data_IF_098101345887
#
_entry.id   IF_098101345887
#
_cell.length_a   1.000
_cell.length_b   1.000
_cell.length_c   1.000
_cell.angle_alpha   90.00
_cell.angle_beta   90.00
_cell.angle_gamma   90.00
#
_symmetry.space_group_name_H-M   'P 1'
#
loop_
_entity.id
_entity.type
_entity.pdbx_description
1 polymer ?
#
# COMPACT_ATOMS: atom_id res chain seq x y z
N UNK A 1 -28.56 -13.73 -31.44
CA UNK A 1 -27.93 -13.24 -30.19
C UNK A 1 -28.19 -13.56 -28.65
N UNK A 2 -27.99 -14.61 -28.07
CA UNK A 2 -28.88 -15.65 -27.14
C UNK A 2 -28.80 -14.76 -26.10
N UNK A 3 -30.64 -15.07 -25.29
CA UNK A 3 -30.87 -14.20 -24.13
C UNK A 3 -30.14 -14.22 -23.13
N UNK A 4 -29.09 -15.65 -22.65
CA UNK A 4 -28.67 -16.28 -21.65
C UNK A 4 -27.45 -15.61 -21.75
N UNK A 5 -27.19 -15.38 -23.07
CA UNK A 5 -25.30 -13.98 -22.98
C UNK A 5 -25.72 -12.85 -22.27
N UNK A 6 -26.98 -12.14 -22.82
CA UNK A 6 -27.43 -11.13 -22.35
C UNK A 6 -27.80 -10.62 -20.61
N UNK A 7 -28.29 -11.69 -20.28
CA UNK A 7 -28.46 -11.99 -18.71
C UNK A 7 -27.25 -12.15 -17.84
N UNK A 8 -25.91 -12.74 -18.59
CA UNK A 8 -24.69 -13.43 -18.04
C UNK A 8 -23.92 -11.79 -17.93
N UNK A 9 -24.07 -10.82 -19.26
CA UNK A 9 -23.23 -9.76 -19.27
C UNK A 9 -23.79 -8.57 -18.10
N UNK A 10 -25.25 -8.59 -18.09
CA UNK A 10 -25.93 -7.87 -17.21
C UNK A 10 -25.69 -7.64 -15.63
N UNK A 11 -24.98 -9.44 -15.07
CA UNK A 11 -24.92 -10.13 -13.93
C UNK A 11 -23.41 -9.55 -13.72
N UNK A 12 -22.30 -9.51 -14.67
CA UNK A 12 -21.17 -9.15 -14.21
C UNK A 12 -21.21 -7.53 -14.08
N UNK A 13 -21.76 -7.00 -15.30
CA UNK A 13 -21.96 -5.30 -14.74
C UNK A 13 -22.03 -4.79 -13.53
N UNK A 14 -23.37 -5.91 -13.36
CA UNK A 14 -24.27 -5.14 -11.94
C UNK A 14 -22.97 -5.75 -10.51
N UNK A 15 -22.27 -6.95 -10.77
CA UNK A 15 -21.38 -7.17 -9.77
C UNK A 15 -19.84 -6.30 -9.61
N UNK A 16 -19.57 -5.46 -11.10
CA UNK A 16 -18.45 -4.59 -11.53
C UNK A 16 -18.81 -3.19 -10.16
N UNK A 17 -20.04 -2.92 -10.65
CA UNK A 17 -20.64 -1.75 -10.37
C UNK A 17 -21.19 -1.62 -9.06
N UNK A 18 -21.49 -2.90 -8.73
CA UNK A 18 -21.43 -2.92 -7.43
C UNK A 18 -20.05 -2.96 -6.40
N UNK A 19 -19.37 -3.78 -7.16
CA UNK A 19 -17.62 -3.57 -6.55
C UNK A 19 -16.88 -2.31 -6.49
N UNK A 20 -16.92 -1.62 -7.65
CA UNK A 20 -17.14 -0.26 -7.62
C UNK A 20 -17.83 0.91 -6.91
N UNK A 21 -18.87 0.59 -6.56
CA UNK A 21 -19.67 1.59 -5.49
C UNK A 21 -18.93 1.58 -4.15
N UNK A 22 -18.87 0.15 -4.01
CA UNK A 22 -18.69 -0.43 -2.44
C UNK A 22 -16.94 -0.08 -2.22
N UNK A 23 -16.22 0.34 -3.79
CA UNK A 23 -14.74 1.36 -3.45
C UNK A 23 -15.41 2.08 -3.85
N UNK A 24 -16.30 3.21 -3.97
CA UNK A 24 -16.29 4.73 -3.53
C UNK A 24 -15.62 4.87 -2.37
N UNK A 25 -14.41 5.49 -2.55
CA UNK A 25 -13.21 5.39 -1.21
C UNK A 25 -13.39 6.61 -1.14
N UNK A 26 -14.09 6.51 0.50
CA UNK A 26 -13.86 7.21 1.14
C UNK A 26 -12.40 7.46 1.89
N UNK A 27 -11.75 8.00 1.04
CA UNK A 27 -10.32 8.65 1.39
C UNK A 27 -10.41 9.82 2.47
N UNK A 28 -11.34 10.24 2.82
CA UNK A 28 -11.23 11.31 3.88
C UNK A 28 -11.12 10.51 5.40
N UNK A 29 -11.78 8.58 5.18
CA UNK A 29 -11.25 8.28 6.56
C UNK A 29 -10.45 7.11 6.65
N UNK A 30 -9.12 7.50 5.85
CA UNK A 30 -8.31 6.68 6.32
C UNK A 30 -7.47 7.17 7.40
N UNK A 31 -6.86 6.71 7.91
CA UNK A 31 -6.24 6.50 9.22
C UNK A 31 -5.09 7.58 8.70
N UNK A 32 -4.22 8.35 9.52
CA UNK A 32 -3.28 9.10 9.29
C UNK A 32 -1.76 8.44 8.40
N UNK A 33 -1.97 7.44 8.97
CA UNK A 33 -0.44 6.47 8.38
C UNK A 33 -1.05 5.74 7.29
N UNK A 34 -1.89 5.70 6.71
CA UNK A 34 -2.70 5.01 5.09
C UNK A 34 -2.48 6.25 4.77
N UNK A 35 -2.83 7.69 5.01
CA UNK A 35 -2.78 8.51 3.95
C UNK A 35 -1.16 8.94 3.46
N UNK A 36 -0.25 9.11 4.44
CA UNK A 36 1.10 9.03 3.93
C UNK A 36 1.24 7.44 3.35
N UNK A 37 1.04 6.47 3.26
CA UNK A 37 0.98 5.39 2.48
C UNK A 37 0.74 5.92 0.85
N UNK A 38 -0.86 6.40 0.51
CA UNK A 38 -1.17 6.99 -0.48
C UNK A 38 -0.01 8.17 -1.30
N UNK A 39 -0.09 8.90 -0.60
CA UNK A 39 0.77 10.21 -0.68
C UNK A 39 2.41 9.97 -1.38
N UNK A 40 3.25 8.47 -0.62
CA UNK A 40 4.13 7.92 -1.29
C UNK A 40 3.54 7.34 -2.09
N UNK A 41 2.98 6.17 -2.37
CA UNK A 41 2.10 5.79 -4.08
C UNK A 41 2.10 6.71 -4.54
N UNK A 42 1.35 7.75 -4.71
CA UNK A 42 1.34 8.77 -5.92
C UNK A 42 2.87 9.45 -6.25
N UNK A 43 3.80 9.56 -4.91
CA UNK A 43 5.18 10.13 -5.80
C UNK A 43 5.96 9.14 -6.37
N UNK A 44 5.61 8.49 -5.88
CA UNK A 44 5.56 6.80 -6.80
C UNK A 44 5.17 6.79 -8.46
N UNK A 45 4.17 6.37 -8.28
CA UNK A 45 3.42 6.78 -9.72
C UNK A 45 4.14 7.93 -10.41
N UNK A 46 4.30 9.08 -9.68
CA UNK A 46 4.81 10.17 -10.77
C UNK A 46 6.37 9.80 -11.21
N UNK A 47 6.89 9.37 -10.09
CA UNK A 47 8.37 8.81 -10.56
C UNK A 47 8.61 7.49 -11.62
N UNK A 48 7.73 6.95 -11.80
CA UNK A 48 7.69 5.86 -12.41
C UNK A 48 8.07 6.52 -14.14
N UNK A 49 7.36 7.56 -14.42
CA UNK A 49 7.46 8.47 -15.65
C UNK A 49 8.55 9.38 -15.82
N UNK A 50 8.93 9.76 -14.68
CA UNK A 50 10.04 10.69 -14.41
C UNK A 50 11.45 10.09 -15.66
N UNK A 51 12.42 10.93 -15.55
CA UNK A 51 13.89 10.00 -15.99
C UNK A 51 14.57 9.66 -15.21
N UNK A 52 14.75 8.26 -15.57
CA UNK A 52 15.52 7.46 -14.83
C UNK A 52 16.93 7.57 -15.00
N UNK A 53 17.28 7.73 -16.41
CA UNK A 53 18.54 7.85 -16.64
C UNK A 53 18.97 8.64 -17.93
N UNK A 54 19.97 9.47 -17.70
CA UNK A 54 19.80 10.67 -18.60
C UNK A 54 21.48 10.26 -19.66
N UNK A 55 21.34 10.71 -21.13
CA UNK A 55 22.79 10.52 -21.51
C UNK A 55 22.88 12.10 -21.67
N UNK A 56 24.06 12.80 -20.73
CA UNK A 56 24.57 13.79 -21.39
C UNK A 56 24.95 14.84 -22.79
N UNK A 57 25.15 13.59 -23.51
CA UNK A 57 25.79 13.99 -24.76
C UNK A 57 25.26 14.47 -25.97
N UNK A 58 23.26 14.02 -25.84
CA UNK A 58 22.54 13.51 -26.69
C UNK A 58 21.03 14.18 -26.02
N UNK A 59 21.19 14.59 -24.75
CA UNK A 59 20.10 14.89 -24.20
C UNK A 59 18.48 14.07 -23.77
N UNK A 60 19.21 12.64 -24.42
CA UNK A 60 18.34 11.29 -24.18
C UNK A 60 17.77 11.13 -23.21
N UNK A 61 16.97 10.74 -22.33
CA UNK A 61 16.25 10.47 -21.51
C UNK A 61 15.39 9.34 -21.55
N UNK A 62 15.73 8.41 -20.16
CA UNK A 62 15.18 6.85 -20.51
C UNK A 62 14.26 6.94 -19.05
N UNK A 63 12.93 6.30 -19.68
CA UNK A 63 11.99 6.41 -18.14
C UNK A 63 12.57 4.80 -17.48
N UNK A 64 11.55 4.76 -16.43
CA UNK A 64 11.86 3.29 -15.83
C UNK A 64 11.04 1.97 -16.82
N UNK A 65 10.85 2.19 -17.81
CA UNK A 65 9.98 1.62 -18.83
C UNK A 65 10.98 1.03 -19.92
N UNK A 66 11.95 1.83 -19.76
CA UNK A 66 13.07 1.36 -21.18
C UNK A 66 13.63 0.65 -20.74
N UNK A 67 13.89 -0.54 -21.74
CA UNK A 67 15.14 -1.76 -21.49
C UNK A 67 16.27 -1.42 -21.05
N UNK A 68 16.69 -0.19 -21.16
CA UNK A 68 18.24 0.52 -20.85
C UNK A 68 18.37 0.91 -19.27
N UNK A 69 17.02 0.92 -18.16
CA UNK A 69 16.83 0.98 -17.16
C UNK A 69 16.31 -0.14 -16.57
N UNK A 70 16.19 -1.42 -17.08
CA UNK A 70 15.98 -3.02 -16.97
C UNK A 70 14.49 -3.40 -17.00
N UNK A 71 13.64 -2.30 -17.81
CA UNK A 71 12.05 -2.76 -17.63
C UNK A 71 11.28 -2.55 -16.03
N UNK A 72 11.70 -1.75 -15.34
CA UNK A 72 11.83 -2.10 -13.72
C UNK A 72 10.81 -1.54 -13.16
N UNK A 73 9.97 -0.58 -14.28
CA UNK A 73 8.87 -0.04 -13.79
C UNK A 73 7.78 -0.78 -13.96
N UNK A 74 7.89 -2.12 -14.72
CA UNK A 74 6.63 -3.18 -14.57
C UNK A 74 6.37 -3.33 -13.27
N UNK A 75 7.68 -3.98 -13.00
CA UNK A 75 7.84 -4.42 -11.14
C UNK A 75 7.47 -3.31 -10.28
N UNK A 76 7.53 -1.89 -10.33
CA UNK A 76 6.85 -1.51 -9.64
C UNK A 76 5.70 -1.12 -9.53
N UNK A 77 5.17 -0.87 -10.54
CA UNK A 77 3.45 -1.14 -10.87
C UNK A 77 2.62 -1.88 -10.30
N UNK A 78 3.23 -3.64 -10.27
CA UNK A 78 2.60 -4.53 -9.45
C UNK A 78 2.75 -4.03 -7.98
N UNK A 79 3.73 -3.78 -7.42
CA UNK A 79 3.88 -3.27 -6.29
C UNK A 79 3.13 -2.34 -5.85
N UNK A 80 2.92 -1.04 -6.65
CA UNK A 80 1.86 0.09 -6.24
C UNK A 80 0.57 -0.43 -6.21
N UNK A 81 0.40 -1.20 -7.35
CA UNK A 81 -1.17 -2.02 -7.33
C UNK A 81 -1.80 -2.64 -5.95
N UNK A 82 -0.56 -3.38 -5.80
CA UNK A 82 -0.56 -4.25 -4.24
C UNK A 82 -0.68 -3.31 -2.55
N UNK A 83 0.49 -2.35 -3.01
CA UNK A 83 0.12 -1.30 -1.84
C UNK A 83 -1.46 -0.42 -1.82
N UNK A 84 -1.73 0.29 -2.83
CA UNK A 84 -3.13 0.46 -3.08
C UNK A 84 -4.01 -0.06 -2.47
N UNK A 85 -4.52 -1.16 -3.40
CA UNK A 85 -5.28 -2.77 -2.46
C UNK A 85 -5.22 -2.75 -1.16
N UNK A 86 -3.90 -2.76 -0.93
CA UNK A 86 -3.96 -2.97 1.07
C UNK A 86 -3.91 -1.64 1.22
N UNK A 87 -3.74 -0.66 1.46
CA UNK A 87 -3.97 0.83 1.79
C UNK A 87 -5.49 0.63 1.99
N UNK A 88 -6.34 0.82 0.67
CA UNK A 88 -7.11 1.19 0.64
C UNK A 88 -8.73 -0.13 1.32
N UNK A 89 -8.35 -1.10 0.82
CA UNK A 89 -8.89 -2.23 1.29
C UNK A 89 -9.36 -2.46 2.59
N UNK A 90 -8.63 -1.48 3.97
CA UNK A 90 -9.11 -1.22 5.69
C UNK A 90 -10.56 -0.55 5.64
N UNK A 91 -10.89 -0.22 4.85
CA UNK A 91 -12.49 0.63 4.84
C UNK A 91 -13.55 -0.99 4.97
N UNK A 92 -13.22 -1.83 4.25
CA UNK A 92 -14.57 -3.11 3.95
C UNK A 92 -14.24 -4.30 4.50
N UNK A 93 -12.87 -3.97 5.25
CA UNK A 93 -12.30 -5.44 6.31
C UNK A 93 -12.78 -5.71 7.54
N UNK A 94 -13.60 -5.01 7.75
CA UNK A 94 -14.61 -5.58 9.59
C UNK A 94 -15.73 -6.61 9.00
N UNK A 95 -16.16 -6.65 7.75
CA UNK A 95 -17.12 -8.07 7.16
C UNK A 95 -16.36 -8.92 6.93
N UNK A 96 -15.27 -8.88 6.18
CA UNK A 96 -14.04 -10.07 5.80
C UNK A 96 -13.44 -10.40 7.20
N UNK A 97 -13.13 -10.13 7.62
CA UNK A 97 -12.70 -10.33 9.72
C UNK A 97 -13.65 -11.82 10.13
N UNK A 98 -14.60 -11.41 9.87
CA UNK A 98 -15.72 -11.57 10.63
C UNK A 98 -15.61 -13.74 9.55
N UNK A 99 -15.21 -13.87 8.48
CA UNK A 99 -15.32 -14.74 7.81
C UNK A 99 -13.83 -15.73 7.52
N UNK A 100 -12.70 -15.06 7.95
CA UNK A 100 -11.59 -16.23 7.81
C UNK A 100 -10.68 -15.53 8.93
N UNK A 101 -10.23 -16.61 9.52
CA UNK A 101 -8.90 -16.69 10.53
C UNK A 101 -7.25 -16.59 10.47
N UNK A 102 -7.39 -16.24 8.89
CA UNK A 102 -6.17 -15.34 8.60
C UNK A 102 -6.15 -14.31 8.85
N UNK A 103 -5.49 -13.50 10.12
CA UNK A 103 -4.97 -12.22 10.19
C UNK A 103 -3.76 -11.81 9.17
N UNK A 104 -4.56 -11.50 7.98
CA UNK A 104 -3.24 -10.65 7.09
C UNK A 104 -3.58 -9.40 7.34
N UNK A 105 -2.19 -9.14 8.43
CA UNK A 105 -1.82 -7.49 9.36
C UNK A 105 -1.45 -6.99 7.41
N UNK A 106 -2.20 -5.91 7.21
CA UNK A 106 -1.89 -5.02 5.71
C UNK A 106 -0.53 -4.77 5.78
N UNK A 107 -0.52 -3.97 7.12
CA UNK A 107 1.01 -2.90 7.24
C UNK A 107 2.28 -4.17 6.86
N UNK A 108 1.95 -5.30 7.25
CA UNK A 108 3.03 -5.86 7.11
C UNK A 108 3.14 -5.84 5.67
N UNK A 109 2.62 -5.93 4.43
CA UNK A 109 2.76 -5.86 3.22
C UNK A 109 3.13 -4.63 2.72
N UNK A 110 2.71 -3.79 3.14
CA UNK A 110 3.07 -2.41 3.06
C UNK A 110 4.58 -2.04 3.21
N UNK A 111 4.88 -2.40 4.26
CA UNK A 111 6.14 -2.44 4.78
C UNK A 111 7.17 -3.04 4.01
N UNK A 112 7.10 -4.51 3.84
CA UNK A 112 7.63 -5.50 3.09
C UNK A 112 7.39 -4.59 1.71
N UNK A 113 6.45 -4.37 0.82
CA UNK A 113 6.49 -3.52 -0.15
C UNK A 113 7.71 -2.09 -0.05
N UNK A 114 7.53 -1.29 0.45
CA UNK A 114 8.17 -0.26 0.73
C UNK A 114 9.37 -0.11 0.84
N UNK A 115 9.96 -1.67 1.39
CA UNK A 115 11.48 -2.05 1.46
C UNK A 115 11.85 -2.36 0.28
N UNK A 116 11.26 -3.44 -0.39
CA UNK A 116 11.40 -3.74 -1.98
C UNK A 116 11.49 -2.35 -2.86
N UNK A 117 10.87 -2.07 -2.86
CA UNK A 117 11.04 -0.38 -3.39
C UNK A 117 12.11 0.43 -3.30
N UNK A 118 12.65 0.50 -1.72
CA UNK A 118 13.89 0.75 -1.48
C UNK A 118 14.98 0.14 -2.29
N UNK A 119 15.08 -1.00 -2.18
CA UNK A 119 15.93 -1.96 -2.70
C UNK A 119 15.95 -2.29 -4.14
N UNK A 120 14.89 -1.78 -4.98
CA UNK A 120 14.79 -1.08 -6.07
C UNK A 120 15.42 -0.65 -7.05
N UNK A 121 15.41 0.73 -5.77
CA UNK A 121 15.77 2.12 -6.55
C UNK A 121 17.06 2.05 -6.16
N UNK A 122 18.00 1.42 -4.99
CA UNK A 122 19.18 1.14 -4.64
C UNK A 122 19.99 0.27 -6.01
N UNK A 123 19.56 -0.79 -5.76
CA UNK A 123 19.72 -1.68 -7.35
C UNK A 123 19.84 -0.92 -8.39
N UNK A 124 18.58 -0.16 -8.45
CA UNK A 124 18.91 0.52 -10.11
C UNK A 124 20.29 1.73 -9.87
N UNK A 125 20.81 2.71 -8.72
CA UNK A 125 21.26 3.43 -8.67
C UNK A 125 22.64 2.60 -8.88
N UNK A 126 23.45 1.42 -8.72
CA UNK A 126 24.19 0.58 -8.34
C UNK A 126 24.52 0.39 -9.94
N UNK A 127 23.39 -0.01 -10.86
CA UNK A 127 23.32 -0.76 -12.28
C UNK A 127 23.57 0.94 -13.27
N UNK A 128 23.35 1.97 -12.78
CA UNK A 128 23.56 3.07 -13.47
C UNK A 128 25.03 3.63 -13.48
N UNK A 129 25.69 3.34 -11.86
CA UNK A 129 26.86 3.86 -11.77
C UNK A 129 27.88 2.78 -12.34
N UNK A 130 27.66 1.60 -12.56
CA UNK A 130 27.80 0.84 -13.72
C UNK A 130 28.04 1.33 -14.83
N UNK A 131 26.88 1.30 -15.49
CA UNK A 131 26.97 1.78 -16.96
C UNK A 131 27.48 2.92 -16.70
N UNK A 132 28.15 3.90 -16.21
CA UNK A 132 28.57 4.83 -16.18
C UNK A 132 30.40 5.16 -16.17
N UNK A 133 30.81 4.01 -15.58
CA UNK A 133 32.01 3.42 -16.11
C UNK A 133 32.23 2.62 -17.70
N UNK A 134 31.52 1.92 -17.65
CA UNK A 134 31.94 2.28 -19.07
C UNK A 134 31.20 2.88 -20.52
N UNK A 135 29.76 3.83 -20.19
CA UNK A 135 29.17 5.00 -20.81
C UNK A 135 29.68 6.15 -20.29
N UNK A 136 30.84 6.41 -20.23
CA UNK A 136 31.15 7.88 -19.33
C UNK A 136 29.63 9.20 -19.42
N UNK A 137 28.71 9.05 -20.07
CA UNK A 137 27.66 9.97 -20.71
C UNK A 137 26.49 9.57 -20.14
N UNK A 138 26.50 8.79 -19.15
CA UNK A 138 25.41 8.77 -18.70
C UNK A 138 25.43 8.24 -17.07
N UNK A 139 23.77 8.99 -16.69
CA UNK A 139 23.99 9.44 -15.29
C UNK A 139 22.80 9.53 -15.08
N UNK A 140 22.56 8.96 -13.22
CA UNK A 140 20.91 9.01 -12.93
C UNK A 140 20.44 9.98 -13.11
N UNK A 141 19.11 9.86 -13.30
CA UNK A 141 17.58 10.71 -13.24
C UNK A 141 17.08 10.64 -11.90
N UNK A 142 15.83 12.40 -11.94
CA UNK A 142 15.04 12.25 -10.90
C UNK A 142 14.34 11.07 -10.22
N UNK A 143 14.18 10.39 -11.20
CA UNK A 143 13.23 9.14 -11.36
C UNK A 143 13.65 8.43 -10.05
N UNK A 144 14.78 7.91 -10.42
CA UNK A 144 15.55 6.94 -9.31
C UNK A 144 15.61 7.68 -7.84
N UNK A 145 15.85 8.73 -7.22
CA UNK A 145 15.73 9.33 -6.66
C UNK A 145 14.27 9.49 -5.98
N UNK A 146 13.17 9.94 -6.60
CA UNK A 146 11.83 9.94 -6.39
C UNK A 146 11.47 8.25 -6.12
N UNK A 147 11.95 7.62 -6.16
CA UNK A 147 11.18 6.37 -6.48
C UNK A 147 12.18 5.65 -4.58
N UNK A 148 13.15 6.18 -4.47
CA UNK A 148 14.04 5.47 -2.91
C UNK A 148 12.93 6.74 -2.22
N UNK A 149 12.87 7.94 -2.34
CA UNK A 149 12.00 8.54 -1.23
C UNK A 149 11.00 8.57 -1.37
N UNK A 150 10.05 7.60 -2.16
CA UNK A 150 9.27 7.46 -2.30
C UNK A 150 8.67 5.91 -1.67
N UNK A 151 9.86 4.94 -1.12
CA UNK A 151 9.93 3.83 -0.35
C UNK A 151 9.61 4.09 0.90
N UNK A 152 10.64 4.90 1.15
CA UNK A 152 10.83 5.66 2.42
C UNK A 152 9.55 6.22 3.19
N UNK A 153 9.22 7.00 2.44
CA UNK A 153 7.50 7.86 2.75
C UNK A 153 6.27 6.21 3.05
N UNK A 154 6.14 5.58 2.32
CA UNK A 154 5.56 4.08 2.00
C UNK A 154 5.71 3.13 3.03
N UNK A 155 7.13 3.17 3.36
CA UNK A 155 7.25 2.91 4.70
C UNK A 155 7.09 3.17 6.08
N UNK A 156 7.19 4.28 5.91
CA UNK A 156 6.99 5.29 7.44
C UNK A 156 5.53 4.93 7.51
N UNK A 157 4.62 4.87 6.47
CA UNK A 157 2.75 4.82 6.85
C UNK A 157 2.98 3.48 6.91
N UNK A 158 3.80 2.49 6.31
CA UNK A 158 3.55 1.28 7.35
C UNK A 158 3.86 0.57 8.11
N UNK A 159 5.14 1.67 8.99
CA UNK A 159 5.47 1.62 10.81
C UNK A 159 4.49 2.02 11.35
N UNK A 160 3.67 3.50 10.81
CA UNK A 160 2.42 4.14 11.40
C UNK A 160 1.48 3.18 11.88
N UNK A 161 1.27 2.67 10.81
CA UNK A 161 -0.51 1.60 10.91
C UNK A 161 -0.11 0.59 11.60
N UNK A 162 1.09 -0.48 11.95
CA UNK A 162 1.42 -1.05 12.55
C UNK A 162 1.52 -0.79 14.01
N UNK A 163 1.68 0.65 14.41
CA UNK A 163 1.58 1.18 15.83
C UNK A 163 0.59 1.25 15.70
N UNK A 164 -0.90 1.70 15.13
CA UNK A 164 -2.14 2.42 15.15
C UNK A 164 -3.34 1.02 15.67
N UNK A 165 -2.67 -0.24 15.13
CA UNK A 165 -3.32 -1.16 14.92
C UNK A 165 -2.79 -2.15 16.39
N UNK A 166 -1.87 -1.70 16.79
CA UNK A 166 -1.35 -2.25 18.34
C UNK A 166 -2.13 -1.37 19.40
N UNK A 167 -1.79 0.26 19.47
CA UNK A 167 -2.47 1.06 20.01
C UNK A 167 -4.52 0.61 20.25
N UNK A 168 -4.86 0.47 19.22
CA UNK A 168 -6.14 0.25 18.84
C UNK A 168 -6.47 -1.77 19.67
N UNK A 169 -5.93 -2.42 19.73
CA UNK A 169 -5.68 -3.52 19.80
C UNK A 169 -5.69 -3.67 22.03
N UNK A 170 -5.03 -2.80 22.19
CA UNK A 170 -4.46 -2.62 23.75
C UNK A 170 -5.98 -1.90 24.17
N UNK A 171 -6.31 -0.94 23.52
CA UNK A 171 -7.74 -0.04 23.83
C UNK A 171 -8.73 -1.28 24.37
N UNK A 172 -8.84 -2.15 23.17
CA UNK A 172 -10.05 -2.89 23.15
C UNK A 172 -10.30 -3.94 24.10
N UNK A 173 -8.80 -4.23 24.70
CA UNK A 173 -8.34 -5.37 26.03
C UNK A 173 -8.70 -4.53 27.15
N UNK A 174 -8.04 -3.46 27.15
CA UNK A 174 -8.53 -2.64 28.41
C UNK A 174 -10.26 -2.31 28.51
N UNK A 175 -10.86 -2.09 27.68
CA UNK A 175 -12.07 -1.49 27.73
C UNK A 175 -13.12 -3.10 27.54
N UNK A 176 -12.62 -4.10 27.21
CA UNK A 176 -13.24 -5.38 27.43
C UNK A 176 -12.97 -5.58 29.11
N UNK A 177 -11.66 -5.49 29.33
CA UNK A 177 -11.36 -6.10 31.32
C UNK A 177 -12.18 -5.11 31.87
N UNK A 178 -11.96 -3.62 31.60
CA UNK A 178 -12.97 -2.82 32.73
C UNK A 178 -14.13 -3.03 32.75
N UNK A 179 -14.71 -3.54 31.21
CA UNK A 179 -16.05 -4.03 31.09
C UNK A 179 -16.16 -5.32 32.42
N UNK A 180 -15.61 -6.15 31.99
CA UNK A 180 -16.03 -7.62 32.42
C UNK A 180 -15.22 -7.13 34.27
N UNK A 181 -14.80 -6.07 34.56
CA UNK A 181 -14.25 -5.70 36.20
C UNK A 181 -15.51 -5.20 36.52
N UNK A 182 -15.85 -4.08 35.57
CA UNK A 182 -17.06 -3.35 36.24
C UNK A 182 -18.83 -4.27 36.29
N UNK A 183 -18.72 -4.97 35.75
CA UNK A 183 -19.96 -6.47 35.44
C UNK A 183 -19.66 -7.06 37.08
N UNK A 184 -18.16 -7.63 36.54
CA UNK A 184 -18.05 -8.53 38.16
C UNK A 184 -18.24 -8.04 39.61
N UNK A 185 -17.79 -6.51 39.77
CA UNK A 185 -18.00 -6.09 41.09
C UNK A 185 -19.75 -5.94 41.27
N UNK A 186 -19.81 -5.44 40.09
CA UNK A 186 -21.63 -5.06 39.95
C UNK A 186 -22.52 -6.34 40.61
N UNK A 187 -22.15 -7.75 39.95
CA UNK A 187 -22.21 -8.82 40.56
C UNK A 187 -22.12 -9.53 42.35
N UNK A 188 -20.93 -8.82 42.12
CA UNK A 188 -20.67 -9.18 43.67
C UNK A 188 -21.26 -8.08 45.20
N UNK A 189 -21.31 -6.47 44.50
CA UNK A 189 -22.62 -5.87 45.01
C UNK A 189 -23.95 -6.42 44.86
N UNK A 190 -24.30 -7.16 44.38
CA UNK A 190 -25.70 -8.02 43.97
C UNK A 190 -25.71 -8.77 44.90
N UNK A 191 -24.78 -9.22 45.96
CA UNK A 191 -24.63 -10.40 47.22
C UNK A 191 -24.49 -9.47 48.38
N UNK A 192 -25.55 -8.91 49.06
CA UNK A 192 -27.05 -9.76 50.11
C UNK A 192 -27.95 -9.18 50.40
N UNK A 193 -28.64 -9.77 51.07
CA UNK A 193 -29.01 -10.70 52.14
C UNK A 193 -29.91 -11.72 51.78
N UNK A 194 -29.63 -13.21 51.86
CA UNK A 194 -29.57 -13.77 53.14
C UNK A 194 -28.90 -15.20 52.76
#
# INVERSE_FOLDING_TARGET
MDYKERGKKRKIQNILIKTINTLKFKSLYLSFSGKISLFGSGVLLISLFQPWLINTDNDKFWTSFSPLAGNIGFILILLLLLILFFTLSTSNKEKIKLHSNISFKNYYIIIISGIFIILSGLISLSFINGLQFFFQNIIYGQGVILTISSGIVILFGGLGSMKEQKEYKIETFINEYGETETKTIAKNNMKLPF
#
